data_IF_877772760799
#
_entry.id   IF_877772760799
#
_cell.length_a   1.000
_cell.length_b   1.000
_cell.length_c   1.000
_cell.angle_alpha   90.00
_cell.angle_beta   90.00
_cell.angle_gamma   90.00
#
_symmetry.space_group_name_H-M   'P 1'
#
loop_
_entity.id
_entity.type
_entity.pdbx_description
1 polymer ?
#
# COMPACT_ATOMS: atom_id res chain seq x y z
N UNK A 1 26.89 -31.32 11.89
CA UNK A 1 25.92 -30.52 12.25
C UNK A 1 25.89 -29.82 11.40
N UNK A 2 25.38 -29.65 9.84
CA UNK A 2 25.13 -27.89 9.56
C UNK A 2 23.98 -28.65 8.82
N UNK A 3 22.88 -28.06 8.90
CA UNK A 3 21.58 -28.11 8.50
C UNK A 3 21.10 -26.88 8.03
N UNK A 4 21.14 -26.40 6.64
CA UNK A 4 20.15 -25.07 6.67
C UNK A 4 18.50 -24.92 6.95
N UNK A 5 18.35 -23.82 7.08
CA UNK A 5 16.80 -24.01 7.81
C UNK A 5 16.16 -22.07 7.54
N UNK A 6 15.61 -22.37 6.92
CA UNK A 6 14.57 -20.73 6.68
C UNK A 6 14.03 -20.86 7.79
N UNK A 7 13.86 -19.94 8.87
CA UNK A 7 13.13 -19.18 9.61
C UNK A 7 12.19 -18.13 9.07
N UNK A 8 10.54 -18.15 9.42
CA UNK A 8 9.85 -16.81 9.31
C UNK A 8 9.82 -16.65 10.11
N UNK A 9 9.82 -14.62 10.34
CA UNK A 9 9.52 -14.49 11.90
C UNK A 9 8.10 -13.78 11.91
N UNK A 10 7.15 -14.40 12.73
CA UNK A 10 6.05 -14.23 12.81
C UNK A 10 5.82 -12.70 13.65
N UNK A 11 4.37 -12.26 13.62
CA UNK A 11 4.26 -11.49 14.36
C UNK A 11 3.94 -11.94 16.05
N UNK A 12 4.44 -11.12 16.75
CA UNK A 12 4.00 -11.14 18.35
C UNK A 12 5.19 -12.55 18.64
N UNK A 13 6.15 -13.19 18.03
CA UNK A 13 6.87 -13.79 17.89
C UNK A 13 8.67 -13.11 18.77
N UNK A 14 8.57 -13.56 20.01
CA UNK A 14 10.28 -12.87 20.47
C UNK A 14 11.41 -13.26 19.97
N UNK A 15 12.00 -12.57 18.79
CA UNK A 15 13.33 -13.21 18.36
C UNK A 15 15.08 -12.86 19.30
N UNK A 16 16.01 -13.05 18.28
CA UNK A 16 16.98 -12.36 19.16
C UNK A 16 18.01 -12.02 17.69
N UNK A 17 18.39 -11.27 17.42
CA UNK A 17 19.58 -11.00 16.76
C UNK A 17 21.04 -10.73 17.25
N UNK A 18 21.85 -11.52 16.52
CA UNK A 18 23.54 -11.27 16.86
C UNK A 18 24.00 -11.07 15.55
N UNK A 19 24.65 -9.64 15.65
CA UNK A 19 25.54 -9.18 14.56
C UNK A 19 27.19 -9.18 15.40
N UNK A 20 27.92 -8.96 14.96
CA UNK A 20 29.56 -8.75 14.92
C UNK A 20 29.57 -7.44 15.42
N UNK A 21 29.31 -6.26 14.97
CA UNK A 21 29.06 -5.35 14.64
C UNK A 21 28.10 -4.25 14.99
N UNK A 22 27.29 -3.19 15.61
CA UNK A 22 26.11 -2.56 15.32
C UNK A 22 27.31 -1.24 14.50
N UNK A 23 26.44 -0.44 14.08
CA UNK A 23 26.43 0.78 13.94
C UNK A 23 25.62 1.51 14.02
N UNK A 24 25.51 2.92 14.02
CA UNK A 24 24.78 4.18 14.98
C UNK A 24 23.21 3.91 14.04
N UNK A 25 23.51 4.13 12.56
CA UNK A 25 22.38 3.40 11.27
C UNK A 25 21.54 2.39 12.07
N UNK A 26 22.25 1.23 12.65
CA UNK A 26 21.47 0.31 12.79
C UNK A 26 20.86 0.26 13.90
N UNK A 27 21.03 1.26 15.05
CA UNK A 27 20.60 1.47 16.54
C UNK A 27 19.19 2.34 15.87
N UNK A 28 19.73 3.66 15.55
CA UNK A 28 18.67 4.55 14.88
C UNK A 28 17.76 4.28 14.06
N UNK A 29 17.42 3.00 13.81
CA UNK A 29 16.82 2.35 12.87
C UNK A 29 16.07 1.26 13.97
N UNK A 30 16.35 0.73 14.72
CA UNK A 30 15.62 0.24 15.39
C UNK A 30 14.92 1.28 16.60
N UNK A 31 15.77 2.06 17.49
CA UNK A 31 14.58 2.91 17.92
C UNK A 31 13.53 3.71 17.07
N UNK A 32 13.48 3.81 16.14
CA UNK A 32 12.25 4.30 14.93
C UNK A 32 11.37 3.34 15.02
N UNK A 33 11.85 1.96 14.97
CA UNK A 33 10.78 0.98 15.03
C UNK A 33 10.18 0.81 16.33
N UNK A 34 10.68 0.88 17.55
CA UNK A 34 10.04 0.85 18.69
C UNK A 34 9.67 1.89 18.86
N UNK A 35 9.41 3.09 18.61
CA UNK A 35 8.81 4.44 18.89
C UNK A 35 7.44 4.10 18.05
N UNK A 36 6.27 4.32 19.31
CA UNK A 36 4.82 3.96 19.16
C UNK A 36 4.40 5.64 18.57
N UNK A 37 5.15 7.01 18.65
CA UNK A 37 4.46 8.08 18.21
C UNK A 37 4.32 8.10 17.07
N UNK A 38 4.93 7.36 15.82
CA UNK A 38 4.94 7.81 14.21
C UNK A 38 3.79 6.89 13.46
N UNK A 39 2.90 6.20 14.72
CA UNK A 39 1.85 5.00 13.76
C UNK A 39 0.67 5.24 13.26
N UNK A 40 0.68 6.37 12.79
CA UNK A 40 -0.50 6.68 11.56
C UNK A 40 -0.04 6.03 10.32
N UNK A 41 -1.10 5.27 9.31
CA UNK A 41 -1.12 4.78 8.37
C UNK A 41 -2.17 5.84 7.78
N UNK A 42 -1.39 6.44 6.11
CA UNK A 42 -2.51 7.35 5.94
C UNK A 42 -3.12 6.64 4.91
N UNK A 43 -4.63 6.40 4.14
CA UNK A 43 -4.81 6.55 3.09
C UNK A 43 -4.82 7.44 1.87
N UNK A 44 -4.72 6.74 0.99
CA UNK A 44 -4.53 7.57 -0.52
C UNK A 44 -4.67 7.18 -1.39
N UNK A 45 -5.57 7.91 -2.49
CA UNK A 45 -6.75 7.44 -3.55
C UNK A 45 -5.90 8.36 -4.78
N UNK A 46 -5.11 7.95 -5.31
CA UNK A 46 -4.68 8.75 -6.72
C UNK A 46 -5.61 8.60 -7.82
N UNK A 47 -6.63 8.68 -8.62
CA UNK A 47 -7.34 8.63 -9.57
C UNK A 47 -7.19 9.82 -10.22
N UNK A 48 -7.73 9.07 -12.01
CA UNK A 48 -7.74 9.54 -13.25
C UNK A 48 -8.77 9.17 -13.84
N UNK A 49 -9.66 10.27 -14.83
CA UNK A 49 -10.33 8.72 -15.62
C UNK A 49 -10.19 7.50 -15.71
N UNK A 50 -11.28 6.18 -15.81
CA UNK A 50 -10.66 5.27 -15.83
C UNK A 50 -9.43 4.58 -15.29
N UNK A 51 -8.45 4.94 -14.57
CA UNK A 51 -7.65 4.60 -13.55
C UNK A 51 -7.88 5.43 -11.78
N UNK A 52 -7.56 4.08 -11.35
CA UNK A 52 -7.33 4.37 -9.90
C UNK A 52 -5.95 3.99 -8.85
N UNK A 53 -5.98 4.23 -8.04
CA UNK A 53 -4.43 3.55 -7.34
C UNK A 53 -4.94 3.92 -5.69
N UNK A 54 -5.24 2.85 -5.01
CA UNK A 54 -5.49 3.12 -3.94
C UNK A 54 -4.18 2.29 -2.93
N UNK A 55 -3.82 3.29 -2.36
CA UNK A 55 -2.40 3.09 -1.40
C UNK A 55 -2.55 3.37 0.22
N UNK A 56 -1.89 2.15 0.92
CA UNK A 56 -1.88 2.94 1.87
C UNK A 56 -0.40 3.14 2.31
N UNK A 57 -0.05 4.07 3.17
CA UNK A 57 1.29 5.17 3.26
C UNK A 57 1.44 4.73 4.64
N UNK A 58 1.89 3.29 5.28
CA UNK A 58 2.45 3.45 6.34
C UNK A 58 3.86 4.52 6.52
N UNK A 59 4.68 4.80 7.44
CA UNK A 59 5.62 5.53 7.87
C UNK A 59 6.94 5.12 7.33
N UNK A 60 6.99 3.70 7.29
CA UNK A 60 8.09 2.90 6.77
C UNK A 60 8.19 2.01 5.35
N UNK A 61 6.80 2.19 4.87
CA UNK A 61 6.44 1.25 3.49
C UNK A 61 5.35 2.25 2.86
N UNK A 62 5.32 2.46 1.12
CA UNK A 62 3.84 2.62 0.72
C UNK A 62 3.60 1.34 -0.07
N UNK A 63 2.38 1.02 0.40
CA UNK A 63 1.73 -0.45 -0.29
C UNK A 63 0.43 -0.02 -1.11
N UNK A 64 0.38 -0.28 -2.91
CA UNK A 64 -0.47 -0.51 -3.49
C UNK A 64 -1.63 -1.48 -3.02
N UNK A 65 -3.07 -1.54 -2.12
CA UNK A 65 -4.06 -2.28 -2.38
C UNK A 65 -4.50 -2.39 -2.98
N UNK A 66 -4.65 -1.72 -4.08
CA UNK A 66 -5.87 -1.95 -5.26
C UNK A 66 -5.32 -0.96 -6.63
N UNK A 67 -5.73 -1.92 -7.90
CA UNK A 67 -5.18 -0.88 -8.93
C UNK A 67 -6.54 -1.34 -10.06
N UNK A 68 -7.74 -0.24 -10.01
CA UNK A 68 -8.87 -0.22 -10.79
C UNK A 68 -8.63 0.45 -11.60
N UNK A 69 -8.61 -0.62 -13.27
CA UNK A 69 -8.35 -0.17 -14.55
C UNK A 69 -9.69 -0.51 -15.26
N UNK A 70 -9.92 1.15 -15.66
CA UNK A 70 -11.64 0.65 -16.77
C UNK A 70 -11.76 1.67 -17.85
N UNK A 71 -11.63 0.93 -18.93
CA UNK A 71 -11.71 1.98 -20.18
C UNK A 71 -12.91 2.85 -20.46
N UNK A 72 -12.53 3.95 -20.44
CA UNK A 72 -14.07 5.33 -20.33
C UNK A 72 -13.99 5.82 -21.85
N UNK A 73 -14.77 5.58 -22.28
CA UNK A 73 -14.50 6.31 -23.38
C UNK A 73 -15.33 7.74 -23.08
N UNK A 74 -13.93 8.60 -24.44
CA UNK A 74 -14.28 10.12 -24.68
C UNK A 74 -15.87 10.39 -24.88
N UNK A 75 -16.21 11.11 -24.35
CA UNK A 75 -17.43 12.48 -24.80
C UNK A 75 -17.40 12.43 -26.05
N UNK A 76 -18.66 11.79 -26.75
CA UNK A 76 -19.07 11.71 -28.16
C UNK A 76 -20.13 13.15 -28.26
N UNK A 77 -20.13 13.83 -29.05
CA UNK A 77 -21.43 14.76 -29.63
C UNK A 77 -22.55 13.94 -29.61
N UNK A 78 -23.81 13.92 -28.90
CA UNK A 78 -25.01 13.43 -29.30
C UNK A 78 -25.26 12.22 -27.96
N UNK A 79 -24.35 11.63 -27.73
CA UNK A 79 -24.33 10.72 -26.46
C UNK A 79 -23.29 10.67 -25.82
N UNK A 80 -23.86 11.47 -24.37
CA UNK A 80 -22.93 11.40 -23.32
C UNK A 80 -23.28 10.30 -22.15
N UNK A 81 -24.67 9.38 -22.24
CA UNK A 81 -25.42 8.62 -20.96
C UNK A 81 -24.38 7.29 -20.69
N UNK A 82 -23.84 6.75 -21.67
CA UNK A 82 -23.20 5.51 -21.62
C UNK A 82 -21.34 6.07 -20.94
N UNK A 83 -20.62 7.00 -21.19
CA UNK A 83 -19.81 7.90 -20.36
C UNK A 83 -20.32 7.99 -19.15
N UNK A 84 -21.69 8.77 -18.77
CA UNK A 84 -21.96 8.71 -17.45
C UNK A 84 -21.89 7.67 -16.93
N UNK A 85 -22.72 6.31 -17.41
CA UNK A 85 -22.69 5.41 -16.32
C UNK A 85 -20.93 4.38 -16.36
N UNK A 86 -20.65 4.74 -17.61
CA UNK A 86 -19.05 3.73 -17.28
C UNK A 86 -18.72 4.97 -16.31
N UNK A 87 -18.64 6.00 -16.08
CA UNK A 87 -17.76 6.85 -15.23
C UNK A 87 -18.25 6.27 -13.98
N UNK A 88 -19.80 6.27 -13.48
CA UNK A 88 -20.44 5.79 -12.51
C UNK A 88 -20.00 4.57 -11.85
N UNK A 89 -20.14 3.92 -12.68
CA UNK A 89 -19.73 2.73 -12.67
C UNK A 89 -17.90 2.52 -11.95
N UNK A 90 -16.92 3.10 -12.47
CA UNK A 90 -15.36 3.65 -11.99
C UNK A 90 -15.43 3.97 -10.68
N UNK A 91 -16.39 4.81 -10.29
CA UNK A 91 -16.78 5.31 -8.96
C UNK A 91 -16.73 4.45 -7.76
N UNK A 92 -18.03 3.42 -8.31
CA UNK A 92 -18.83 2.29 -7.32
C UNK A 92 -17.40 1.29 -7.17
N UNK A 93 -16.69 1.19 -8.04
CA UNK A 93 -15.73 0.27 -8.09
C UNK A 93 -14.32 0.94 -6.86
N UNK A 94 -14.10 1.87 -7.42
CA UNK A 94 -13.15 2.73 -6.50
C UNK A 94 -13.59 3.00 -4.81
N UNK A 95 -14.61 3.36 -4.67
CA UNK A 95 -15.44 3.01 -3.33
C UNK A 95 -15.53 1.69 -2.78
N UNK A 96 -15.66 0.66 -3.67
CA UNK A 96 -15.28 -0.98 -2.77
C UNK A 96 -13.87 -1.47 -2.67
N UNK A 97 -13.33 -0.84 -2.97
CA UNK A 97 -11.55 -0.95 -3.35
C UNK A 97 -11.19 -0.18 -1.95
N UNK A 98 -12.16 0.77 -1.67
CA UNK A 98 -11.17 1.52 -0.07
C UNK A 98 -11.46 0.65 0.90
#
# INVERSE_FOLDING_TARGET
>A
MEAFHTIEPELNCEFTLARKHWGNVDLEKIEQACDSTCTVDVAAVVMQEGLAHICLLTPSMRLLRAKIEMNIHRKRRGNCSLYDKALEGFYKNVIQGI
#
